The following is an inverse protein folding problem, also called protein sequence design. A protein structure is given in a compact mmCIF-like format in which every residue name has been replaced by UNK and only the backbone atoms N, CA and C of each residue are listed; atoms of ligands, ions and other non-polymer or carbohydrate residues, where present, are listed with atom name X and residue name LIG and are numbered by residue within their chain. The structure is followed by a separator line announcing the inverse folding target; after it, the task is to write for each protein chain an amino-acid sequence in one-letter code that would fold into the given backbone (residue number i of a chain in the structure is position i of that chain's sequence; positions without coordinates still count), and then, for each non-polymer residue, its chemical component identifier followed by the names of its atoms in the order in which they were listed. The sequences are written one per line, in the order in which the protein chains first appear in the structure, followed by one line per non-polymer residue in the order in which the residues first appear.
data_IF_236077768914
#
_entry.id   IF_236077768914
#
_cell.length_a   1.000
_cell.length_b   1.000
_cell.length_c   1.000
_cell.angle_alpha   90.00
_cell.angle_beta   90.00
_cell.angle_gamma   90.00
#
_symmetry.space_group_name_H-M   'P 1'
#
loop_
_entity.id
_entity.type
_entity.pdbx_description
1 polymer ?
#
# COMPACT_ATOMS: atom_id res chain seq x y z
N UNK A 1 -37.68 39.46 -64.93
CA UNK A 1 -36.95 40.65 -64.23
C UNK A 1 -37.16 39.74 -63.38
N UNK A 2 -36.00 38.70 -62.69
CA UNK A 2 -36.06 38.13 -61.30
C UNK A 2 -34.90 38.74 -60.70
N UNK A 3 -35.35 39.11 -59.25
CA UNK A 3 -34.19 39.37 -58.35
C UNK A 3 -33.17 38.35 -57.63
N UNK A 4 -32.29 38.72 -57.90
CA UNK A 4 -31.00 37.19 -57.33
C UNK A 4 -31.45 37.39 -55.92
N UNK A 5 -31.51 35.79 -55.32
CA UNK A 5 -31.66 35.78 -54.01
C UNK A 5 -29.78 35.47 -54.18
N UNK A 6 -29.08 36.45 -52.95
CA UNK A 6 -27.98 36.06 -52.74
C UNK A 6 -28.35 34.76 -51.74
N UNK A 7 -27.39 33.81 -51.59
CA UNK A 7 -27.55 32.58 -50.77
C UNK A 7 -26.06 32.68 -49.68
N UNK A 8 -26.41 33.56 -48.31
CA UNK A 8 -24.95 33.90 -47.21
C UNK A 8 -24.93 32.40 -47.07
N UNK A 9 -23.57 32.22 -46.74
CA UNK A 9 -23.55 31.00 -46.06
C UNK A 9 -23.59 30.79 -44.57
N UNK A 10 -24.04 30.01 -43.93
CA UNK A 10 -24.53 29.55 -42.64
C UNK A 10 -23.22 29.91 -41.89
N UNK A 11 -22.97 30.73 -40.38
CA UNK A 11 -22.50 31.13 -39.49
C UNK A 11 -21.67 29.69 -39.29
N UNK A 12 -19.93 29.42 -38.67
CA UNK A 12 -19.69 28.80 -38.82
C UNK A 12 -20.20 28.81 -37.01
N UNK A 13 -20.88 27.33 -36.48
CA UNK A 13 -21.61 26.76 -35.67
C UNK A 13 -20.17 26.66 -34.93
N UNK A 14 -20.46 27.50 -33.31
CA UNK A 14 -19.78 27.81 -32.22
C UNK A 14 -20.05 26.40 -31.59
N UNK A 15 -19.32 24.84 -32.44
CA UNK A 15 -19.40 24.09 -31.43
C UNK A 15 -19.49 23.93 -29.52
N UNK A 16 -20.50 23.93 -29.01
CA UNK A 16 -20.03 24.41 -27.78
C UNK A 16 -18.99 23.24 -27.26
N UNK A 17 -17.63 23.75 -26.36
CA UNK A 17 -16.82 22.91 -25.72
C UNK A 17 -17.53 22.03 -25.37
N UNK A 18 -17.50 20.71 -26.30
CA UNK A 18 -17.78 19.64 -25.87
C UNK A 18 -16.86 19.19 -24.08
N UNK A 19 -18.10 19.04 -23.12
CA UNK A 19 -17.63 18.44 -22.28
C UNK A 19 -16.30 17.37 -22.15
N UNK A 20 -15.11 17.81 -21.93
CA UNK A 20 -14.68 16.50 -21.43
C UNK A 20 -15.19 15.53 -21.05
N UNK A 21 -15.69 14.66 -21.30
CA UNK A 21 -16.08 13.39 -20.90
C UNK A 21 -14.25 12.80 -20.64
N UNK A 22 -14.12 12.91 -19.18
CA UNK A 22 -13.47 12.28 -18.92
C UNK A 22 -13.85 10.73 -18.68
N UNK A 23 -13.37 10.46 -20.08
CA UNK A 23 -13.21 8.66 -20.47
C UNK A 23 -12.68 8.10 -19.08
N UNK A 24 -13.18 8.11 -17.98
CA UNK A 24 -12.15 7.45 -16.70
C UNK A 24 -11.78 6.38 -17.94
N UNK A 25 -10.55 6.39 -18.92
CA UNK A 25 -9.66 4.87 -19.00
C UNK A 25 -9.98 3.29 -18.05
N UNK A 26 -10.97 2.95 -17.98
CA UNK A 26 -11.14 1.52 -16.78
C UNK A 26 -10.06 0.62 -17.29
N UNK A 27 -9.44 0.86 -18.43
CA UNK A 27 -8.83 -0.34 -19.10
C UNK A 27 -7.48 -0.28 -18.75
N UNK A 28 -6.31 0.58 -17.82
CA UNK A 28 -5.37 0.56 -17.63
C UNK A 28 -5.09 1.38 -16.34
N UNK A 29 -5.99 0.14 -15.19
CA UNK A 29 -5.77 0.50 -13.60
C UNK A 29 -4.87 -0.52 -13.59
N UNK A 30 -3.51 -0.36 -13.59
CA UNK A 30 -2.60 -0.71 -13.00
C UNK A 30 -3.01 -1.30 -11.49
N UNK A 31 -2.67 -2.36 -11.24
CA UNK A 31 -2.75 -2.37 -9.88
C UNK A 31 -1.51 -2.61 -9.19
N UNK A 32 -1.03 -2.44 -8.32
CA UNK A 32 0.30 -2.62 -7.63
C UNK A 32 0.15 -2.93 -5.98
N UNK A 33 1.36 -3.40 -5.86
CA UNK A 33 1.55 -4.29 -4.18
C UNK A 33 2.64 -3.55 -3.72
N UNK A 34 2.03 -2.64 -2.95
CA UNK A 34 2.78 -1.59 -2.06
C UNK A 34 2.92 -1.38 -0.46
N UNK A 35 3.88 -0.71 -0.09
CA UNK A 35 4.09 -0.51 1.53
C UNK A 35 3.31 0.60 1.59
N UNK A 36 2.18 0.69 2.66
CA UNK A 36 1.62 1.62 3.23
C UNK A 36 2.22 2.28 4.77
N UNK A 37 2.81 3.34 4.67
CA UNK A 37 3.19 3.92 5.80
C UNK A 37 1.92 3.98 6.83
N UNK A 38 2.50 3.91 7.59
CA UNK A 38 1.51 4.27 9.19
C UNK A 38 2.67 4.57 10.20
N UNK A 39 2.47 4.84 11.99
CA UNK A 39 2.85 5.35 12.88
C UNK A 39 3.56 6.59 13.18
N UNK A 40 4.06 6.88 13.58
CA UNK A 40 4.64 8.05 13.98
C UNK A 40 5.82 8.65 13.41
N UNK A 41 6.49 9.47 13.25
CA UNK A 41 7.83 10.51 12.93
C UNK A 41 8.97 9.54 13.04
N UNK A 42 8.95 9.07 14.78
CA UNK A 42 10.34 8.13 15.19
C UNK A 42 9.64 6.51 14.96
N UNK A 43 8.55 6.00 15.05
CA UNK A 43 8.09 4.75 15.28
C UNK A 43 7.16 4.59 13.72
N UNK A 44 7.72 4.48 12.47
CA UNK A 44 7.07 3.85 11.21
C UNK A 44 7.45 2.28 11.53
N UNK A 45 6.23 2.43 10.86
CA UNK A 45 5.40 0.74 10.42
C UNK A 45 5.10 0.49 9.31
N UNK A 46 5.10 -0.28 8.02
CA UNK A 46 4.29 -0.72 7.22
C UNK A 46 3.24 -1.25 7.26
N UNK A 47 1.96 -1.25 6.33
CA UNK A 47 1.10 -2.52 5.78
C UNK A 47 1.95 -2.82 4.20
N UNK A 48 1.61 -4.06 3.94
CA UNK A 48 1.85 -4.81 2.71
C UNK A 48 0.19 -4.45 1.75
N UNK A 49 0.34 -3.46 1.29
CA UNK A 49 -1.08 -3.38 0.53
C UNK A 49 -1.06 -3.50 -1.19
N UNK A 50 -2.21 -4.38 -1.46
CA UNK A 50 -2.71 -3.68 -2.94
C UNK A 50 -3.83 -2.42 -3.11
N UNK A 51 -2.98 -1.94 -4.30
CA UNK A 51 -4.15 -0.41 -4.36
C UNK A 51 -3.72 -0.17 -6.11
N UNK A 52 -3.87 0.70 -6.43
CA UNK A 52 -4.39 0.88 -7.26
C UNK A 52 -2.97 2.14 -8.21
N UNK A 53 -2.25 1.84 -9.03
CA UNK A 53 -1.36 3.39 -8.81
C UNK A 53 -1.04 4.14 -9.06
N UNK A 54 -2.00 4.93 -9.26
CA UNK A 54 -2.39 6.04 -9.28
C UNK A 54 -3.01 6.90 -7.81
N UNK A 55 -3.10 5.89 -7.02
CA UNK A 55 -4.17 6.51 -5.50
C UNK A 55 -2.04 6.91 -5.09
N UNK A 56 -2.19 7.83 -3.94
CA UNK A 56 -1.84 8.40 -2.87
C UNK A 56 -1.01 6.71 -2.35
N UNK A 57 0.51 7.00 -1.47
CA UNK A 57 0.87 6.03 -1.09
C UNK A 57 0.18 5.55 0.59
N UNK A 58 -0.27 6.69 1.04
CA UNK A 58 -1.43 5.88 2.75
C UNK A 58 -2.66 6.07 2.01
N UNK A 59 -3.14 6.57 0.69
CA UNK A 59 -4.47 6.37 0.36
C UNK A 59 -6.06 5.13 0.42
N UNK A 60 -6.74 5.34 -0.09
CA UNK A 60 -7.50 3.87 0.23
C UNK A 60 -6.79 3.20 -0.88
N UNK A 61 -7.07 2.05 -0.54
CA UNK A 61 -6.65 0.66 -0.36
C UNK A 61 -7.69 -0.49 -0.78
N UNK A 62 -7.29 -1.52 -1.66
CA UNK A 62 -8.21 -2.31 -2.18
C UNK A 62 -8.15 -3.44 -0.86
N UNK A 63 -7.09 -4.21 -0.75
CA UNK A 63 -6.69 -5.41 0.29
C UNK A 63 -5.26 -4.95 0.79
N UNK A 64 -5.27 -5.22 2.21
CA UNK A 64 -4.18 -5.40 2.61
C UNK A 64 -3.71 -6.95 3.22
N UNK A 65 -2.69 -7.20 2.70
CA UNK A 65 -2.13 -8.48 2.52
C UNK A 65 -1.42 -9.05 3.78
N UNK A 66 -0.14 -7.93 4.60
CA UNK A 66 0.38 -8.06 5.39
C UNK A 66 0.81 -6.84 6.25
N UNK A 67 2.15 -7.36 6.72
CA UNK A 67 2.85 -6.36 7.92
C UNK A 67 4.34 -6.02 8.06
N UNK A 68 4.75 -4.97 7.88
CA UNK A 68 6.80 -5.35 7.68
C UNK A 68 6.52 -3.75 8.90
N UNK A 69 7.37 -4.53 9.75
CA UNK A 69 8.11 -3.50 10.92
C UNK A 69 9.69 -3.03 10.95
N UNK A 70 10.07 -2.37 10.22
CA UNK A 70 11.77 -2.47 10.33
C UNK A 70 12.21 -2.12 12.15
N UNK A 71 11.47 -1.54 12.13
CA UNK A 71 12.42 -1.39 13.65
C UNK A 71 12.70 -2.74 14.90
N UNK A 72 12.37 -3.66 14.56
CA UNK A 72 12.15 -4.34 15.14
C UNK A 72 13.25 -5.47 15.03
N UNK A 73 14.03 -6.48 16.18
CA UNK A 73 15.00 -6.68 15.92
C UNK A 73 14.93 -8.23 16.40
N UNK A 74 15.18 -9.04 15.39
CA UNK A 74 14.91 -9.11 13.64
C UNK A 74 13.56 -8.47 13.47
N UNK A 75 13.56 -7.90 11.95
CA UNK A 75 12.03 -7.20 11.40
C UNK A 75 11.10 -8.34 11.38
N UNK A 76 9.95 -7.47 11.97
CA UNK A 76 8.87 -8.40 11.64
C UNK A 76 8.65 -8.13 10.36
N UNK A 77 8.04 -9.64 9.73
CA UNK A 77 7.50 -9.77 8.44
C UNK A 77 6.78 -10.93 8.14
N UNK A 78 5.41 -10.13 8.19
CA UNK A 78 4.22 -11.04 7.81
C UNK A 78 3.79 -10.68 6.93
N UNK A 79 3.53 -12.18 6.25
CA UNK A 79 2.57 -11.46 4.51
C UNK A 79 1.69 -13.03 4.50
N UNK A 80 0.76 -12.94 4.05
CA UNK A 80 -0.51 -13.97 3.56
C UNK A 80 0.29 -14.65 2.40
N UNK A 81 0.42 -15.51 2.30
CA UNK A 81 1.46 -15.85 0.87
C UNK A 81 0.26 -16.14 -0.12
N UNK A 82 -0.98 -16.73 0.28
CA UNK A 82 -2.30 -16.86 -0.43
C UNK A 82 -2.80 -16.02 -1.26
N UNK A 83 -2.90 -14.94 -0.29
CA UNK A 83 -3.71 -13.70 -1.05
C UNK A 83 -2.67 -13.06 -2.28
N UNK A 84 -1.10 -12.69 -1.79
CA UNK A 84 -0.30 -12.47 -2.57
C UNK A 84 0.29 -13.62 -3.65
N UNK A 85 0.03 -14.46 -3.85
CA UNK A 85 -0.13 -15.49 -5.05
C UNK A 85 -1.38 -14.73 -6.14
N UNK A 86 -2.41 -14.80 -5.26
CA UNK A 86 -3.59 -14.57 -6.04
C UNK A 86 -3.03 -13.20 -6.57
N UNK A 87 -3.10 -12.35 -6.36
CA UNK A 87 -2.86 -10.44 -6.74
C UNK A 87 -1.79 -10.70 -7.52
N UNK A 88 -0.58 -11.53 -7.61
CA UNK A 88 0.48 -11.65 -8.26
C UNK A 88 -0.01 -12.51 -9.97
N UNK A 89 -1.07 -13.06 -8.98
CA UNK A 89 -1.66 -14.21 -10.53
C UNK A 89 -2.84 -13.38 -11.60
N UNK A 90 -2.97 -12.25 -10.60
CA UNK A 90 -4.07 -11.42 -11.77
C UNK A 90 -3.27 -10.54 -12.48
N UNK A 91 -1.87 -10.10 -12.08
CA UNK A 91 -1.55 -9.43 -12.77
C UNK A 91 -0.73 -7.89 -11.78
N UNK A 92 -0.78 -7.67 -10.47
CA UNK A 92 -0.27 -6.65 -9.77
C UNK A 92 0.85 -7.00 -9.93
N UNK A 93 1.80 -5.53 -9.70
CA UNK A 93 3.10 -5.62 -9.86
C UNK A 93 3.48 -5.18 -8.63
N UNK A 94 4.73 -5.76 -7.78
CA UNK A 94 5.32 -5.73 -6.68
C UNK A 94 6.17 -4.40 -7.08
N UNK A 95 5.99 -3.30 -6.26
CA UNK A 95 7.56 -2.45 -5.81
C UNK A 95 8.43 -3.54 -5.68
N UNK A 96 9.48 -2.68 -6.08
CA UNK A 96 11.08 -2.55 -5.75
C UNK A 96 11.00 -3.66 -4.40
N UNK A 97 10.89 -3.21 -2.96
CA UNK A 97 10.69 -3.09 -1.49
C UNK A 97 9.62 -4.33 -1.44
N UNK A 98 8.85 -4.09 -2.07
CA UNK A 98 7.63 -5.50 -1.81
C UNK A 98 8.15 -6.84 -2.08
N UNK A 99 8.69 -6.68 -3.79
CA UNK A 99 9.85 -7.48 -4.18
C UNK A 99 10.75 -8.29 -3.17
N UNK A 100 11.33 -7.50 -2.67
CA UNK A 100 12.56 -7.94 -1.42
C UNK A 100 11.86 -8.81 -0.86
N UNK A 101 10.79 -8.02 0.03
CA UNK A 101 10.47 -8.95 0.81
C UNK A 101 9.59 -9.93 0.14
N UNK A 102 8.81 -10.28 -0.56
CA UNK A 102 8.54 -11.54 -1.18
C UNK A 102 8.97 -12.56 -1.42
N UNK A 103 10.70 -12.24 -1.87
CA UNK A 103 11.93 -12.94 -1.71
C UNK A 103 12.20 -13.25 -0.34
N UNK A 104 12.50 -12.54 0.71
CA UNK A 104 12.49 -13.21 1.77
C UNK A 104 11.43 -14.21 2.39
N UNK A 105 10.06 -13.75 2.25
CA UNK A 105 9.37 -14.66 2.36
C UNK A 105 8.89 -16.10 1.32
N UNK A 106 9.78 -16.41 0.74
CA UNK A 106 9.45 -16.96 -0.57
C UNK A 106 8.82 -17.08 -1.30
N UNK A 107 7.54 -16.15 -1.25
CA UNK A 107 6.45 -16.28 -1.67
C UNK A 107 6.88 -16.12 -3.27
N UNK A 108 7.45 -14.98 -3.65
CA UNK A 108 8.07 -14.94 -5.07
C UNK A 108 8.87 -16.18 -5.79
N UNK A 109 9.26 -16.78 -5.29
CA UNK A 109 9.61 -18.34 -6.29
C UNK A 109 8.61 -18.87 -6.15
N UNK A 110 7.79 -19.37 -5.02
CA UNK A 110 6.55 -19.81 -5.58
C UNK A 110 5.67 -19.50 -6.65
N UNK A 111 5.37 -18.32 -6.48
CA UNK A 111 4.86 -17.72 -7.91
C UNK A 111 5.21 -18.12 -9.37
N UNK A 112 6.87 -18.04 -9.02
CA UNK A 112 7.71 -18.53 -10.34
C UNK A 112 7.27 -19.64 -10.49
N UNK A 113 7.37 -20.67 -9.95
CA UNK A 113 6.93 -21.99 -9.81
C UNK A 113 8.54 -23.00 -9.30
N UNK A 114 9.62 -21.59 -8.29
CA UNK A 114 10.34 -22.45 -8.23
C UNK A 114 10.67 -23.69 -7.28
N UNK A 115 10.59 -25.35 -7.16
CA UNK A 115 10.73 -26.19 -6.26
C UNK A 115 11.83 -25.82 -4.73
N UNK A 116 10.85 -25.59 -3.87
CA UNK A 116 11.80 -25.58 -2.58
C UNK A 116 12.09 -24.00 -2.09
N UNK A 117 11.33 -23.25 -2.26
CA UNK A 117 11.05 -21.61 -2.02
C UNK A 117 10.75 -21.57 -0.31
N UNK A 118 11.40 -21.53 0.33
CA UNK A 118 11.73 -21.57 1.93
C UNK A 118 11.36 -19.96 2.44
N UNK A 119 10.66 -19.71 3.19
CA UNK A 119 10.81 -18.38 4.12
C UNK A 119 11.91 -18.47 4.53
N UNK A 120 13.10 -17.18 4.70
CA UNK A 120 14.19 -16.99 5.59
C UNK A 120 13.88 -16.08 6.61
N UNK A 121 12.93 -15.54 6.53
CA UNK A 121 12.45 -14.61 7.51
C UNK A 121 12.14 -15.15 9.33
N UNK A 122 12.80 -14.35 10.26
CA UNK A 122 13.13 -14.71 11.34
C UNK A 122 12.38 -14.06 12.22
N UNK A 123 11.16 -14.59 12.74
CA UNK A 123 9.97 -14.23 13.82
C UNK A 123 11.01 -13.27 14.67
N UNK A 124 10.64 -11.87 15.24
CA UNK A 124 11.40 -11.30 16.11
C UNK A 124 10.38 -12.35 18.12
N UNK A 125 11.27 -12.30 18.53
CA UNK A 125 11.03 -13.19 19.95
C UNK A 125 10.14 -12.39 20.71
N UNK A 126 9.00 -12.87 21.00
CA UNK A 126 8.50 -12.08 22.18
C UNK A 126 9.44 -11.47 23.26
N UNK A 127 8.50 -10.22 22.86
CA UNK A 127 9.14 -9.00 24.17
C UNK A 127 8.86 -9.59 25.38
N UNK A 128 9.81 -10.05 26.30
CA UNK A 128 9.82 -10.41 27.73
C UNK A 128 8.82 -9.91 28.39
N UNK A 129 7.69 -10.33 29.07
CA UNK A 129 6.38 -9.69 29.54
C UNK A 129 7.02 -8.61 30.85
N UNK A 130 6.73 -7.33 30.32
CA UNK A 130 6.99 -6.49 31.55
C UNK A 130 6.64 -6.72 33.04
N UNK A 131 7.79 -7.08 33.79
CA UNK A 131 7.39 -7.80 34.96
C UNK A 131 7.60 -6.36 35.99
N UNK A 132 6.83 -5.68 36.80
CA UNK A 132 7.23 -3.92 37.34
C UNK A 132 7.86 -4.94 38.76
N UNK A 133 9.25 -4.46 38.52
CA UNK A 133 10.60 -4.75 39.99
C UNK A 133 9.43 -4.51 40.86
N UNK A 134 9.38 -5.58 41.69
CA UNK A 134 8.34 -5.56 42.92
C UNK A 134 9.77 -5.08 44.12
N UNK A 135 10.95 -4.53 43.72
CA UNK A 135 12.20 -4.06 44.63
C UNK A 135 12.21 -2.36 44.25
N UNK A 136 11.63 -1.82 43.54
CA UNK A 136 11.56 -0.15 43.27
C UNK A 136 10.74 0.39 44.42
N UNK A 137 11.51 1.01 45.59
CA UNK A 137 10.81 2.15 46.39
C UNK A 137 10.11 2.88 46.03
N UNK A 138 9.11 3.46 46.23
CA UNK A 138 8.22 4.47 45.74
C UNK A 138 9.02 5.91 45.53
N UNK A 139 9.49 6.37 44.71
CA UNK A 139 10.07 7.55 44.23
C UNK A 139 9.47 8.66 45.30
N UNK A 140 7.92 8.75 45.56
CA UNK A 140 7.35 9.91 46.14
C UNK A 140 7.08 9.31 47.72
N UNK A 141 8.18 10.12 48.27
CA UNK A 141 8.25 9.96 49.99
C UNK A 141 7.17 10.88 50.41
N UNK A 142 6.04 10.25 50.81
CA UNK A 142 4.98 11.02 51.60
C UNK A 142 5.12 11.87 52.33
N UNK A 143 4.40 13.32 51.94
CA UNK A 143 4.64 14.50 52.72
C UNK A 143 4.94 14.55 54.34
N UNK A 144 5.27 14.86 54.93
CA UNK A 144 4.93 14.84 56.68
C UNK A 144 4.11 15.87 56.72
N UNK A 145 2.29 15.25 57.21
CA UNK A 145 1.73 15.86 57.63
C UNK A 145 2.33 16.86 58.86
N UNK A 146 2.46 18.15 58.50
CA UNK A 146 2.24 19.20 59.56
C UNK A 146 1.01 19.32 60.65
#
# INVERSE_FOLDING_TARGET
MCPTTAFSPPCPHVVPRAWHQHHHDWRNVAVKIRLKRMGKIHAPYYRIVVADSRKKRDGRVIEEIGKYHPTENPSLIEVQGERAQYWLGVGAQPTEQVLAILKLTGDWGTFKGEKGAKSTVQSPEPKAAFSPDAKKKPVLKPKAKA
#
